data_IF_436581898303
#
_entry.id   IF_436581898303
#
_cell.length_a   1.000
_cell.length_b   1.000
_cell.length_c   1.000
_cell.angle_alpha   90.00
_cell.angle_beta   90.00
_cell.angle_gamma   90.00
#
_symmetry.space_group_name_H-M   'P 1'
#
loop_
_entity.id
_entity.type
_entity.pdbx_description
1 polymer ?
#
# COMPACT_ATOMS: atom_id res chain seq x y z
N UNK A 1 -2.08 -17.67 17.18
CA UNK A 1 -3.68 -18.19 16.83
C UNK A 1 -4.19 -17.48 18.18
N UNK A 2 -4.20 -17.56 19.09
CA UNK A 2 -4.76 -17.09 19.93
C UNK A 2 -4.41 -15.71 20.04
N UNK A 3 -3.53 -15.23 19.41
CA UNK A 3 -3.39 -14.00 19.35
C UNK A 3 -3.89 -12.97 18.32
N UNK A 4 -3.88 -13.68 17.11
CA UNK A 4 -5.22 -13.70 16.08
C UNK A 4 -6.34 -12.92 16.03
N UNK A 5 -7.06 -13.99 17.12
CA UNK A 5 -8.78 -13.40 17.77
C UNK A 5 -8.54 -11.82 18.70
N UNK A 6 -7.57 -12.05 19.47
CA UNK A 6 -8.00 -10.90 20.34
C UNK A 6 -7.16 -10.13 20.00
N UNK A 7 -5.55 -9.84 18.69
CA UNK A 7 -5.87 -8.93 18.28
C UNK A 7 -7.20 -8.30 17.11
N UNK A 8 -7.20 -9.23 16.36
CA UNK A 8 -8.86 -8.53 16.06
C UNK A 8 -9.78 -7.58 16.80
N UNK A 9 -10.23 -7.68 18.50
CA UNK A 9 -10.53 -7.49 19.41
C UNK A 9 -10.13 -6.40 19.35
N UNK A 10 -9.09 -6.06 19.90
CA UNK A 10 -8.25 -5.10 20.63
C UNK A 10 -8.58 -4.06 19.40
N UNK A 11 -8.07 -4.30 17.80
CA UNK A 11 -8.48 -3.14 17.38
C UNK A 11 -9.66 -2.31 16.96
N UNK A 12 -10.80 -3.69 16.86
CA UNK A 12 -11.96 -2.90 16.71
C UNK A 12 -12.63 -2.17 18.16
N UNK A 13 -11.99 -2.43 19.40
CA UNK A 13 -12.21 -1.89 20.04
C UNK A 13 -11.40 -0.60 20.44
N UNK A 14 -10.42 -0.39 20.25
CA UNK A 14 -9.51 0.75 20.25
C UNK A 14 -9.76 2.04 19.36
N UNK A 15 -9.47 1.66 17.86
CA UNK A 15 -9.49 2.01 17.01
C UNK A 15 -10.74 2.52 15.96
N UNK A 16 -11.79 2.17 16.10
CA UNK A 16 -12.71 1.93 16.10
C UNK A 16 -12.80 1.76 14.55
N UNK A 17 -11.49 0.62 13.92
CA UNK A 17 -11.22 1.03 12.49
C UNK A 17 -11.37 -1.04 12.86
N UNK A 18 -11.74 -1.62 11.11
CA UNK A 18 -11.91 -2.94 11.28
C UNK A 18 -10.24 -3.16 11.33
N UNK A 19 -9.96 -4.67 11.47
CA UNK A 19 -8.77 -5.38 11.37
C UNK A 19 -8.12 -5.48 9.69
N UNK A 20 -9.12 -5.65 8.98
CA UNK A 20 -8.82 -5.57 7.42
C UNK A 20 -8.03 -4.25 6.95
N UNK A 21 -9.08 -2.88 7.32
CA UNK A 21 -8.71 -1.80 6.99
C UNK A 21 -7.11 -1.46 7.58
N UNK A 22 -6.72 -1.70 8.46
CA UNK A 22 -5.30 -1.90 9.51
C UNK A 22 -4.47 -2.46 8.80
N UNK A 23 -4.79 -3.46 8.23
CA UNK A 23 -3.93 -4.51 7.18
C UNK A 23 -3.54 -4.25 6.21
N UNK A 24 -4.92 -3.58 5.57
CA UNK A 24 -4.51 -3.07 4.39
C UNK A 24 -3.44 -1.63 4.18
N UNK A 25 -3.65 -1.15 5.08
CA UNK A 25 -2.78 0.08 5.45
C UNK A 25 -1.16 -0.17 5.13
N UNK A 26 -0.89 -1.37 6.32
CA UNK A 26 0.43 -1.87 6.58
C UNK A 26 0.83 -2.44 4.73
N UNK A 27 -0.62 -3.14 3.84
CA UNK A 27 -0.01 -3.25 2.85
C UNK A 27 0.27 -2.17 1.84
N UNK A 28 -0.37 -1.24 1.70
CA UNK A 28 0.05 -0.20 0.77
C UNK A 28 1.28 0.20 1.08
N UNK A 29 1.64 0.88 2.54
CA UNK A 29 3.02 1.18 3.21
C UNK A 29 4.11 0.45 2.42
N UNK A 30 3.49 -0.66 2.60
CA UNK A 30 4.92 -1.88 2.08
C UNK A 30 4.91 -1.92 0.40
N UNK A 31 3.64 -1.52 0.15
CA UNK A 31 3.83 -1.51 -1.68
C UNK A 31 4.31 0.09 -1.79
N UNK A 32 4.49 0.67 -1.30
CA UNK A 32 5.21 1.98 -1.56
C UNK A 32 6.56 1.44 -1.75
N UNK A 33 7.16 1.39 -0.66
CA UNK A 33 8.31 0.82 -0.51
C UNK A 33 8.73 -0.14 -1.73
N UNK A 34 7.99 -1.43 -2.11
CA UNK A 34 8.25 -2.13 -2.78
C UNK A 34 8.18 -0.82 -4.33
N UNK A 35 7.37 -0.30 -4.84
CA UNK A 35 7.58 0.65 -5.89
C UNK A 35 8.73 1.53 -5.91
N UNK A 36 9.28 1.74 -4.93
CA UNK A 36 10.29 2.68 -4.99
C UNK A 36 11.58 1.90 -5.36
N UNK A 37 11.45 0.50 -4.83
CA UNK A 37 12.95 0.25 -4.85
C UNK A 37 12.67 -0.21 -6.21
N UNK A 38 11.66 -0.89 -6.53
CA UNK A 38 11.90 -0.81 -8.74
C UNK A 38 12.12 -2.47 -8.96
N UNK A 39 12.19 -3.22 -7.76
CA UNK A 39 12.56 -4.45 -7.96
C UNK A 39 10.99 -5.62 -8.31
N UNK A 40 10.01 -5.02 -8.58
CA UNK A 40 9.25 -5.66 -8.89
C UNK A 40 8.02 -4.57 -9.46
N UNK A 41 7.35 -5.27 -10.70
CA UNK A 41 6.55 -4.43 -11.31
C UNK A 41 5.24 -4.92 -10.69
N UNK A 42 4.21 -3.95 -10.83
CA UNK A 42 2.80 -3.99 -10.44
C UNK A 42 1.94 -5.02 -9.90
N UNK A 43 2.11 -6.00 -11.06
CA UNK A 43 1.61 -7.34 -10.91
C UNK A 43 2.27 -8.18 -9.97
N UNK A 44 3.51 -8.18 -9.71
CA UNK A 44 4.41 -8.71 -8.93
C UNK A 44 4.35 -8.26 -7.53
N UNK A 45 3.79 -6.79 -7.23
CA UNK A 45 3.78 -6.19 -5.96
C UNK A 45 2.30 -6.57 -5.24
N UNK A 46 1.72 -6.81 -6.41
CA UNK A 46 0.14 -7.07 -6.03
C UNK A 46 0.11 -8.95 -5.55
N UNK A 47 0.59 -9.70 -6.46
CA UNK A 47 1.20 -11.05 -6.07
C UNK A 47 1.47 -11.30 -4.52
N UNK A 48 2.94 -10.49 -4.10
CA UNK A 48 3.64 -10.60 -3.15
C UNK A 48 2.66 -9.93 -1.77
N UNK A 49 1.75 -8.94 -1.98
CA UNK A 49 1.22 -8.84 -0.57
C UNK A 49 -0.16 -9.18 -0.31
N UNK A 50 -0.70 -9.90 -1.68
CA UNK A 50 -1.43 -11.15 -1.58
C UNK A 50 -2.97 -10.18 -2.08
N UNK A 51 -2.70 -9.84 -3.29
CA UNK A 51 -4.15 -9.47 -3.41
C UNK A 51 -4.52 -10.51 -4.59
N UNK A 52 -5.76 -10.18 -4.95
CA UNK A 52 -6.54 -11.16 -5.39
C UNK A 52 -6.24 -10.80 -6.80
N UNK A 53 -6.16 -9.12 -7.74
CA UNK A 53 -6.01 -8.89 -8.90
C UNK A 53 -5.08 -7.67 -8.44
N UNK A 54 -4.80 -7.00 -9.48
CA UNK A 54 -3.48 -6.20 -9.84
C UNK A 54 -4.90 -4.87 -9.61
N UNK A 55 -6.10 -5.16 -9.98
CA UNK A 55 -7.19 -4.10 -9.88
C UNK A 55 -7.38 -4.04 -8.78
N UNK A 56 -7.80 -5.01 -7.86
CA UNK A 56 -8.01 -4.57 -6.15
C UNK A 56 -6.82 -3.73 -5.82
N UNK A 57 -5.91 -4.19 -6.06
CA UNK A 57 -4.77 -3.34 -5.63
C UNK A 57 -4.37 -2.49 -5.47
N UNK A 58 -4.71 -2.01 -6.92
CA UNK A 58 -4.81 -0.36 -7.62
C UNK A 58 -5.81 0.24 -6.93
N UNK A 59 -7.02 -0.04 -6.49
CA UNK A 59 -8.04 0.83 -5.94
C UNK A 59 -8.05 0.52 -4.94
N UNK A 60 -7.36 -0.19 -3.96
CA UNK A 60 -7.11 0.15 -2.29
C UNK A 60 -5.39 1.08 -2.34
N UNK A 61 -4.90 0.95 -3.02
CA UNK A 61 -3.52 1.91 -3.24
C UNK A 61 -4.31 3.13 -3.72
N UNK A 62 -5.19 3.52 -3.90
CA UNK A 62 -5.43 4.98 -4.59
C UNK A 62 -6.53 5.51 -3.39
N UNK A 63 -7.19 4.66 -2.96
CA UNK A 63 -7.85 4.92 -1.72
C UNK A 63 -6.91 5.28 -0.85
N UNK A 64 -5.90 4.70 -0.35
CA UNK A 64 -5.10 4.79 0.51
C UNK A 64 -4.18 5.67 0.83
N UNK A 65 -3.83 6.57 -1.17
CA UNK A 65 -3.00 7.38 -1.31
C UNK A 65 -3.37 8.39 -1.67
N UNK A 66 -4.31 8.25 -2.52
CA UNK A 66 -5.01 9.40 -3.19
C UNK A 66 -4.16 9.30 -4.93
N UNK A 67 -3.31 8.36 -5.28
CA UNK A 67 -2.67 8.49 -6.45
C UNK A 67 -2.89 6.61 -7.17
N UNK A 68 -2.72 6.38 -8.30
CA UNK A 68 -2.65 4.96 -8.26
C UNK A 68 -1.25 4.71 -8.11
N UNK A 69 -1.10 3.21 -8.64
CA UNK A 69 0.32 3.01 -8.15
C UNK A 69 1.41 3.48 -9.52
N UNK A 70 1.03 3.56 -10.91
CA UNK A 70 1.21 4.50 -11.93
C UNK A 70 2.02 5.86 -11.53
N UNK A 71 0.49 6.66 -10.96
CA UNK A 71 0.61 8.00 -10.70
C UNK A 71 2.01 8.12 -9.90
N UNK A 72 1.95 7.41 -8.63
CA UNK A 72 2.79 7.32 -7.57
C UNK A 72 4.42 6.83 -7.29
N UNK A 73 4.51 6.01 -8.99
CA UNK A 73 5.79 5.22 -9.18
C UNK A 73 6.24 6.61 -10.37
N UNK A 74 5.46 7.59 -11.27
CA UNK A 74 5.84 8.81 -11.74
C UNK A 74 6.46 9.81 -11.20
N UNK A 75 5.64 9.92 -10.16
CA UNK A 75 5.81 11.10 -8.51
C UNK A 75 7.07 10.58 -8.28
N UNK A 76 7.92 9.70 -7.71
CA UNK A 76 8.91 9.16 -7.21
C UNK A 76 10.04 9.43 -8.36
N UNK A 77 9.89 8.84 -10.03
CA UNK A 77 10.80 8.73 -10.53
C UNK A 77 11.28 10.87 -10.71
N UNK A 78 10.22 11.24 -10.70
CA UNK A 78 10.52 12.87 -11.06
C UNK A 78 11.18 13.23 -10.32
N UNK A 79 10.81 13.01 -8.91
CA UNK A 79 11.83 13.27 -7.81
C UNK A 79 13.01 12.77 -7.96
N UNK A 80 13.34 11.35 -8.02
CA UNK A 80 14.35 11.23 -8.54
C UNK A 80 15.64 11.49 -9.08
N UNK A 81 14.93 12.39 -10.71
CA UNK A 81 15.52 13.24 -11.42
C UNK A 81 15.68 14.49 -11.01
N UNK A 82 15.29 15.10 -9.87
CA UNK A 82 15.05 16.47 -9.29
C UNK A 82 14.39 17.52 -10.08
N UNK A 83 13.43 16.78 -10.71
CA UNK A 83 12.65 17.81 -11.48
C UNK A 83 11.81 18.82 -10.44
N UNK A 84 11.68 18.33 -8.93
CA UNK A 84 10.82 19.32 -7.97
C UNK A 84 11.64 19.90 -7.17
N UNK A 85 12.88 19.56 -7.93
CA UNK A 85 14.05 20.41 -6.56
C UNK A 85 14.48 21.86 -7.38
N UNK A 86 13.65 21.91 -8.12
CA UNK A 86 14.01 23.32 -9.42
C UNK A 86 13.40 24.14 -8.50
N UNK A 87 12.05 23.95 -8.36
CA UNK A 87 11.36 24.85 -7.03
C UNK A 87 11.74 25.24 -5.92
#
# INVERSE_FOLDING_TARGET
>A
LVGRSRLQKIFKNQCGLGIIDYFSKLKINSAKELIRSRHMNFTQISDYLGYTSIHYFSRQFKKETGMTPSEYASSIKAMSEGKFEEN
#
